data_IF_615167657075
#
_entry.id   IF_615167657075
#
_cell.length_a   1.000
_cell.length_b   1.000
_cell.length_c   1.000
_cell.angle_alpha   90.00
_cell.angle_beta   90.00
_cell.angle_gamma   90.00
#
_symmetry.space_group_name_H-M   'P 1'
#
loop_
_entity.id
_entity.type
_entity.pdbx_description
1 polymer ?
#
# COMPACT_ATOMS: atom_id res chain seq x y z
N UNK A 1 13.70 -18.73 -2.31
CA UNK A 1 12.83 -18.45 -2.37
C UNK A 1 13.12 -17.20 -4.02
N UNK A 2 11.84 -17.16 -4.88
CA UNK A 2 12.51 -15.86 -5.65
C UNK A 2 12.40 -14.43 -5.20
N UNK A 3 12.95 -14.07 -6.07
CA UNK A 3 13.59 -12.33 -5.38
C UNK A 3 12.63 -11.74 -6.14
N UNK A 4 11.26 -11.00 -5.19
CA UNK A 4 10.18 -9.90 -5.62
C UNK A 4 10.96 -8.43 -5.38
N UNK A 5 11.45 -7.94 -6.14
CA UNK A 5 11.90 -6.30 -5.99
C UNK A 5 10.72 -5.77 -6.89
N UNK A 6 10.22 -4.69 -6.12
CA UNK A 6 9.21 -3.77 -6.69
C UNK A 6 9.81 -2.21 -6.27
N UNK A 7 9.46 -1.50 -6.93
CA UNK A 7 9.86 0.16 -7.04
C UNK A 7 8.70 1.02 -7.83
N UNK A 8 8.89 2.08 -7.40
CA UNK A 8 7.86 3.41 -6.93
C UNK A 8 8.45 4.44 -7.06
N UNK A 9 7.23 5.41 -7.58
CA UNK A 9 7.99 7.08 -6.63
C UNK A 9 6.51 7.71 -6.28
N UNK A 10 7.23 8.16 -5.28
CA UNK A 10 6.16 9.22 -4.28
C UNK A 10 6.17 10.16 -5.00
N UNK A 11 4.28 10.60 -4.91
CA UNK A 11 4.13 11.41 -5.80
C UNK A 11 3.74 12.30 -4.74
N UNK A 12 2.70 12.11 -3.79
CA UNK A 12 2.84 13.19 -2.79
C UNK A 12 2.86 13.02 -1.20
N UNK A 13 3.84 13.62 -0.71
CA UNK A 13 3.93 13.19 1.02
C UNK A 13 3.48 14.37 1.89
N UNK A 14 1.99 14.28 2.50
CA UNK A 14 2.20 15.03 3.59
C UNK A 14 2.21 14.80 5.01
N UNK A 15 3.22 14.78 5.66
CA UNK A 15 3.24 14.82 7.39
C UNK A 15 2.60 14.32 7.79
N UNK A 16 2.05 13.46 8.68
CA UNK A 16 1.40 12.73 9.30
C UNK A 16 0.35 12.67 9.03
N UNK A 17 -0.66 12.76 7.13
CA UNK A 17 -2.11 12.94 6.93
C UNK A 17 -2.17 12.20 5.56
N UNK A 18 -1.01 11.95 4.82
CA UNK A 18 -1.24 11.40 3.68
C UNK A 18 0.08 10.89 2.52
N UNK A 19 0.16 9.97 1.84
CA UNK A 19 1.66 9.37 1.27
C UNK A 19 0.67 8.66 -0.25
N UNK A 20 1.21 9.05 -1.05
CA UNK A 20 0.86 8.59 -2.17
C UNK A 20 2.14 8.34 -3.26
N UNK A 21 1.95 6.54 -3.81
CA UNK A 21 3.18 6.60 -4.05
C UNK A 21 2.59 5.37 -5.26
N UNK A 22 3.60 5.52 -6.27
CA UNK A 22 3.35 4.39 -7.18
C UNK A 22 4.18 3.14 -7.06
N UNK A 23 3.22 1.74 -7.69
CA UNK A 23 3.79 0.45 -7.32
C UNK A 23 4.15 -0.58 -8.07
N UNK A 24 4.94 -0.94 -8.93
CA UNK A 24 5.39 -1.72 -10.17
C UNK A 24 7.15 -2.99 -9.79
N UNK A 25 6.19 -4.15 -10.22
CA UNK A 25 7.40 -5.16 -9.87
C UNK A 25 8.56 -4.58 -10.96
N UNK A 26 9.40 -4.99 -10.70
CA UNK A 26 10.54 -4.24 -11.62
C UNK A 26 10.39 -5.14 -13.29
N UNK A 27 9.91 -6.44 -12.95
CA UNK A 27 10.01 -7.52 -14.34
C UNK A 27 9.12 -6.95 -15.07
N UNK A 28 8.07 -6.34 -14.86
CA UNK A 28 6.70 -5.61 -15.29
C UNK A 28 6.37 -4.37 -15.11
N UNK A 29 7.65 -3.18 -15.45
CA UNK A 29 7.92 -1.80 -14.76
C UNK A 29 6.12 -1.24 -15.25
N UNK A 30 5.90 -2.06 -16.42
CA UNK A 30 4.29 -1.09 -17.13
C UNK A 30 3.14 -1.16 -16.95
N UNK A 31 3.13 -2.49 -15.73
CA UNK A 31 2.35 -2.74 -14.56
C UNK A 31 1.73 -2.12 -13.65
N UNK A 32 2.32 -0.34 -13.74
CA UNK A 32 2.25 0.39 -12.81
C UNK A 32 0.92 0.58 -12.02
N UNK A 33 0.74 0.39 -10.52
CA UNK A 33 -0.14 0.36 -9.50
C UNK A 33 -0.14 1.66 -8.78
N UNK A 34 -1.33 2.36 -7.97
CA UNK A 34 -1.16 3.64 -7.20
C UNK A 34 -1.37 3.09 -5.81
N UNK A 35 -0.66 3.31 -4.58
CA UNK A 35 -1.33 3.12 -3.43
C UNK A 35 -1.32 4.51 -3.06
N UNK A 36 -2.41 4.63 -2.03
CA UNK A 36 -2.63 5.99 -1.48
C UNK A 36 -2.87 5.37 -0.11
N UNK A 37 -1.69 6.39 1.20
CA UNK A 37 -2.54 6.05 2.30
C UNK A 37 -2.72 7.42 3.03
N UNK A 38 -4.02 7.29 3.78
CA UNK A 38 -4.94 8.36 4.26
C UNK A 38 -4.51 8.12 5.99
N UNK A 39 -4.13 8.85 6.75
CA UNK A 39 -3.86 9.08 8.27
C UNK A 39 -5.13 9.93 8.87
N UNK A 40 -5.85 9.52 9.31
CA UNK A 40 -6.75 10.66 10.23
C UNK A 40 -6.82 10.40 11.94
N UNK A 41 -7.05 11.22 12.43
CA UNK A 41 -7.35 11.21 13.75
C UNK A 41 -8.26 10.63 14.30
N UNK A 42 -8.46 9.92 15.04
CA UNK A 42 -9.67 8.78 15.40
C UNK A 42 -9.38 8.38 17.10
N UNK A 43 -9.87 9.19 17.97
CA UNK A 43 -10.09 8.89 19.41
C UNK A 43 -8.50 9.09 19.81
N UNK A 44 -8.08 8.36 20.93
CA UNK A 44 -6.73 8.20 21.29
C UNK A 44 -5.57 7.43 20.08
N UNK A 45 -5.90 7.09 18.92
CA UNK A 45 -5.33 7.33 18.28
C UNK A 45 -6.08 7.48 16.48
N UNK A 46 -5.56 6.26 15.63
CA UNK A 46 -5.68 7.43 14.01
C UNK A 46 -6.34 6.12 13.31
N UNK A 47 -7.19 6.27 12.40
CA UNK A 47 -7.18 5.37 11.45
C UNK A 47 -6.87 5.93 10.19
N UNK A 48 -6.43 4.57 9.82
CA UNK A 48 -5.60 4.17 8.63
C UNK A 48 -6.39 3.87 7.38
N UNK A 49 -6.81 4.45 6.54
CA UNK A 49 -7.46 3.80 4.96
C UNK A 49 -6.14 3.70 4.16
N UNK A 50 -6.03 2.29 3.41
CA UNK A 50 -4.99 2.22 2.92
C UNK A 50 -5.42 1.66 1.47
N UNK A 51 -6.02 2.19 0.07
CA UNK A 51 -6.17 2.24 -1.35
C UNK A 51 -5.06 2.00 -2.14
N UNK A 52 -5.46 0.95 -2.53
CA UNK A 52 -4.44 0.43 -4.05
C UNK A 52 -5.07 -0.16 -5.09
N UNK A 53 -5.17 0.82 -6.39
CA UNK A 53 -6.09 0.14 -7.50
C UNK A 53 -4.98 0.67 -8.62
N UNK A 54 -5.93 0.99 -9.77
CA UNK A 54 -4.80 1.23 -11.03
C UNK A 54 -4.40 -0.47 -11.13
N UNK A 55 -5.01 -1.47 -10.61
CA UNK A 55 -4.22 -3.04 -11.33
C UNK A 55 -4.28 -2.96 -13.01
N UNK A 56 -3.75 -4.28 -13.03
CA UNK A 56 -3.47 -4.94 -14.80
C UNK A 56 -4.48 -5.69 -14.00
N UNK A 57 -4.87 -6.31 -13.58
CA UNK A 57 -6.12 -7.85 -13.17
C UNK A 57 -6.37 -7.76 -11.94
N UNK A 58 -7.32 -8.49 -11.98
CA UNK A 58 -8.02 -8.75 -10.65
C UNK A 58 -7.49 -9.66 -10.11
N UNK A 59 -7.40 -10.67 -10.19
CA UNK A 59 -6.18 -11.61 -9.79
C UNK A 59 -4.66 -10.75 -9.27
N UNK A 60 -4.39 -9.81 -9.71
CA UNK A 60 -3.34 -8.99 -8.95
C UNK A 60 -3.76 -8.28 -7.84
N UNK A 61 -5.18 -7.64 -7.90
CA UNK A 61 -6.11 -7.16 -7.10
C UNK A 61 -6.08 -7.77 -5.72
N UNK A 62 -6.73 -8.87 -6.19
CA UNK A 62 -6.96 -10.02 -4.59
C UNK A 62 -5.91 -10.12 -4.27
N UNK A 63 -4.43 -10.45 -5.05
CA UNK A 63 -3.34 -11.02 -3.84
C UNK A 63 -3.01 -9.77 -3.29
N UNK A 64 -2.99 -9.05 -3.78
CA UNK A 64 -2.43 -7.96 -2.85
C UNK A 64 -3.45 -6.92 -2.09
N UNK A 65 -4.80 -7.56 -1.71
CA UNK A 65 -5.50 -7.47 -1.04
C UNK A 65 -5.33 -8.00 0.38
N UNK A 66 -5.16 -9.49 -0.17
CA UNK A 66 -4.43 -10.25 1.21
C UNK A 66 -2.91 -10.19 1.57
N UNK A 67 -2.02 -9.83 1.01
CA UNK A 67 -0.95 -9.21 1.40
C UNK A 67 -1.38 -8.29 2.16
N UNK A 68 -2.04 -7.00 1.86
CA UNK A 68 -2.21 -5.64 2.66
C UNK A 68 -2.60 -6.09 3.80
N UNK A 69 -3.95 -6.71 4.00
CA UNK A 69 -4.54 -7.40 5.36
C UNK A 69 -3.82 -8.16 6.25
N UNK A 70 -2.97 -8.86 5.99
CA UNK A 70 -1.47 -9.22 6.61
C UNK A 70 -0.72 -8.65 7.13
N UNK A 71 -0.04 -7.34 6.26
CA UNK A 71 0.57 -6.78 7.07
C UNK A 71 -0.07 -5.56 7.73
N UNK A 72 -1.29 -5.19 7.73
CA UNK A 72 -2.27 -4.04 8.66
C UNK A 72 -2.35 -4.72 9.84
N UNK A 73 -2.80 -6.08 9.65
CA UNK A 73 -2.57 -6.82 10.86
C UNK A 73 -1.78 -7.44 11.94
N UNK A 74 -0.47 -7.08 11.24
CA UNK A 74 0.91 -7.24 11.78
C UNK A 74 1.31 -6.31 12.32
N UNK A 75 1.09 -4.80 11.99
CA UNK A 75 1.37 -3.01 12.33
C UNK A 75 0.35 -3.33 13.19
N UNK A 76 -1.00 -3.65 13.38
CA UNK A 76 -1.88 -3.72 14.63
C UNK A 76 -1.44 -3.96 15.76
N UNK A 77 -0.74 -5.65 15.60
CA UNK A 77 -0.20 -6.11 16.83
C UNK A 77 1.52 -5.35 17.45
N UNK A 78 1.82 -4.88 16.79
CA UNK A 78 3.29 -3.82 16.97
C UNK A 78 3.02 -2.80 17.76
N UNK A 79 1.30 -1.71 17.71
CA UNK A 79 1.45 -1.16 18.07
C UNK A 79 0.53 -0.74 19.27
N UNK A 80 0.11 -2.66 19.60
CA UNK A 80 -0.72 -2.74 20.94
C UNK A 80 0.43 -3.28 21.75
#
# INVERSE_FOLDING_TARGET
GEEHDVSGIYREVVPNEKLVFTWAWRSTPERESLVTILIKPDGGGSLLTLTHEQFFDEAARDRHAEGWAGCLDKLARYLS
#
